data_IF_368348891708
#
_entry.id   IF_368348891708
#
_cell.length_a   1.000
_cell.length_b   1.000
_cell.length_c   1.000
_cell.angle_alpha   90.00
_cell.angle_beta   90.00
_cell.angle_gamma   90.00
#
_symmetry.space_group_name_H-M   'P 1'
#
loop_
_entity.id
_entity.type
_entity.pdbx_description
1 polymer ?
#
# COMPACT_ATOMS: atom_id res chain seq x y z
N UNK A 1 -4.95 11.09 10.19
CA UNK A 1 -5.93 10.56 10.24
C UNK A 1 -6.26 9.67 11.31
N UNK A 2 -4.94 9.30 12.43
CA UNK A 2 -5.49 8.31 13.52
C UNK A 2 -6.11 6.53 13.10
N UNK A 3 -5.83 6.51 11.72
CA UNK A 3 -6.62 4.93 11.27
C UNK A 3 -6.24 4.12 11.99
N UNK A 4 -4.85 3.85 12.38
CA UNK A 4 -4.55 2.83 12.75
C UNK A 4 -3.89 2.36 11.76
N UNK A 5 -4.05 2.57 10.47
CA UNK A 5 -3.56 1.70 9.37
C UNK A 5 -1.95 1.70 8.70
N UNK A 6 -1.75 1.27 8.07
CA UNK A 6 -0.21 1.07 7.73
C UNK A 6 -0.25 0.82 5.96
N UNK A 7 0.68 1.02 5.36
CA UNK A 7 1.01 0.80 3.87
C UNK A 7 0.41 -0.46 3.87
N UNK A 8 1.84 -1.37 4.94
CA UNK A 8 1.68 -2.95 4.37
C UNK A 8 0.56 -3.66 4.70
N UNK A 9 -0.38 -3.09 5.83
CA UNK A 9 -1.65 -3.40 6.16
C UNK A 9 -2.43 -3.87 4.71
N UNK A 10 -2.68 -2.25 4.15
CA UNK A 10 -3.41 -2.30 3.00
C UNK A 10 -2.74 -3.07 1.70
N UNK A 11 -1.51 -3.47 1.90
CA UNK A 11 -1.06 -3.96 0.18
C UNK A 11 -0.97 -5.56 0.94
N UNK A 12 -0.79 -6.31 2.05
CA UNK A 12 -1.29 -7.66 2.73
C UNK A 12 -2.56 -7.30 1.73
N UNK A 13 -3.75 -6.71 2.29
CA UNK A 13 -5.16 -7.27 2.16
C UNK A 13 -5.27 -7.13 0.56
N UNK A 14 -4.51 -6.39 0.35
CA UNK A 14 -5.13 -6.16 -1.60
C UNK A 14 -4.39 -7.59 -2.32
N UNK A 15 -3.25 -8.10 -1.72
CA UNK A 15 -2.59 -9.37 -2.39
C UNK A 15 -3.42 -10.45 -1.26
N UNK A 16 -3.80 -10.78 -0.56
CA UNK A 16 -5.25 -11.36 0.02
C UNK A 16 -6.03 -11.47 -0.78
N UNK A 17 -6.71 -10.46 -1.51
CA UNK A 17 -8.08 -10.18 -2.29
C UNK A 17 -7.97 -10.59 -3.24
N UNK A 18 -6.78 -10.64 -4.03
CA UNK A 18 -6.25 -10.91 -5.21
C UNK A 18 -5.75 -12.16 -5.56
N UNK A 19 -5.25 -13.19 -4.29
CA UNK A 19 -5.22 -14.59 -4.23
C UNK A 19 -6.39 -15.40 -4.41
N UNK A 20 -8.06 -14.85 -3.83
CA UNK A 20 -8.90 -15.30 -3.35
C UNK A 20 -10.13 -14.77 -4.55
N UNK A 21 -9.27 -13.69 -5.31
CA UNK A 21 -10.18 -13.68 -6.63
C UNK A 21 -11.40 -12.43 -6.29
N UNK A 22 -11.11 -11.57 -5.05
CA UNK A 22 -12.07 -10.64 -4.36
C UNK A 22 -11.50 -9.57 -4.83
N UNK A 23 -12.38 -8.53 -5.73
CA UNK A 23 -11.82 -6.94 -6.50
C UNK A 23 -11.91 -5.90 -5.66
N UNK A 24 -10.82 -5.41 -4.91
CA UNK A 24 -10.88 -4.51 -3.79
C UNK A 24 -11.22 -3.24 -4.52
N UNK A 25 -12.10 -2.40 -3.99
CA UNK A 25 -12.07 -0.94 -4.59
C UNK A 25 -11.86 0.04 -3.26
N UNK A 26 -10.82 0.97 -4.01
CA UNK A 26 -10.21 1.70 -2.69
C UNK A 26 -9.84 2.92 -2.98
N UNK A 27 -9.80 4.01 -2.55
CA UNK A 27 -8.90 5.50 -2.73
C UNK A 27 -7.68 6.08 -2.55
N UNK A 28 -7.17 6.60 -3.35
CA UNK A 28 -6.12 7.09 -2.24
C UNK A 28 -6.46 9.13 -2.34
N UNK A 29 -5.78 9.20 -1.42
CA UNK A 29 -6.10 10.32 -0.75
C UNK A 29 -4.92 11.14 -0.02
N UNK A 30 -5.01 12.96 -0.66
CA UNK A 30 -3.69 13.29 -0.81
C UNK A 30 -4.47 15.06 0.20
N UNK A 31 -3.56 15.85 0.47
CA UNK A 31 -3.74 17.30 0.82
C UNK A 31 -3.99 17.27 2.40
N UNK A 32 -3.43 16.15 3.16
CA UNK A 32 -3.65 16.04 4.52
C UNK A 32 -2.94 16.92 5.22
N UNK A 33 -3.13 17.94 6.31
CA UNK A 33 -2.07 18.87 6.84
C UNK A 33 -0.94 18.13 7.44
N UNK A 34 0.40 18.76 7.01
CA UNK A 34 1.90 18.19 7.52
C UNK A 34 2.54 16.89 6.59
N UNK A 35 1.79 16.77 5.72
CA UNK A 35 2.34 15.93 4.58
C UNK A 35 3.70 16.51 4.09
N UNK A 36 4.61 15.67 3.70
CA UNK A 36 5.97 15.93 3.32
C UNK A 36 5.80 15.80 1.67
N UNK A 37 6.42 16.37 1.16
CA UNK A 37 6.78 16.17 -0.62
C UNK A 37 7.56 14.97 -0.87
N UNK A 38 8.78 14.31 0.42
CA UNK A 38 9.54 13.35 -0.07
C UNK A 38 8.11 11.96 0.10
N UNK A 39 7.30 11.93 0.96
CA UNK A 39 6.39 11.00 0.78
C UNK A 39 5.52 10.35 -0.26
N UNK A 40 5.36 11.40 -0.84
CA UNK A 40 4.80 11.44 -2.35
C UNK A 40 5.43 10.99 -3.29
N UNK A 41 6.98 11.21 -3.10
CA UNK A 41 7.95 10.58 -3.91
C UNK A 41 8.24 9.10 -3.28
N UNK A 42 7.81 8.72 -2.31
CA UNK A 42 7.85 7.40 -1.85
C UNK A 42 6.78 6.28 -1.94
N UNK A 43 5.57 7.31 -2.11
CA UNK A 43 4.28 6.40 -2.81
C UNK A 43 4.43 6.35 -4.53
N UNK A 44 5.00 6.97 -4.95
CA UNK A 44 5.10 7.13 -6.22
C UNK A 44 6.25 5.24 -6.37
N UNK A 45 7.58 5.48 -5.62
CA UNK A 45 8.11 4.40 -6.13
C UNK A 45 7.78 2.77 -5.60
N UNK A 46 6.56 3.19 -4.48
CA UNK A 46 5.83 2.21 -3.74
C UNK A 46 5.18 1.42 -4.80
N UNK A 47 4.34 2.27 -5.59
CA UNK A 47 3.04 2.40 -6.88
C UNK A 47 4.00 1.20 -7.62
N UNK A 48 4.61 1.29 -8.53
CA UNK A 48 5.71 0.56 -9.58
C UNK A 48 5.92 -1.14 -8.70
N UNK A 49 6.16 -1.39 -7.35
CA UNK A 49 6.49 -2.37 -6.77
C UNK A 49 5.14 -3.04 -6.84
N UNK A 50 4.05 -2.60 -6.87
CA UNK A 50 3.23 -2.94 -6.37
C UNK A 50 1.82 -3.13 -7.71
N UNK A 51 2.58 -2.70 -8.92
CA UNK A 51 1.72 -2.96 -10.08
C UNK A 51 0.48 -3.79 -10.57
N UNK A 52 1.15 -5.04 -10.14
CA UNK A 52 -0.04 -6.41 -10.12
C UNK A 52 -0.87 -6.69 -9.26
N UNK A 53 -0.97 -5.70 -8.34
CA UNK A 53 -2.36 -5.46 -7.52
C UNK A 53 -3.60 -4.76 -8.48
N UNK A 54 -4.33 -4.90 -7.18
CA UNK A 54 -5.84 -4.09 -7.85
C UNK A 54 -5.25 -2.76 -7.90
N UNK A 55 -5.35 -1.64 -8.78
CA UNK A 55 -5.19 -0.56 -8.60
C UNK A 55 -6.33 0.10 -7.41
N UNK A 56 -6.65 1.54 -7.16
CA UNK A 56 -7.31 2.20 -6.70
C UNK A 56 -8.70 2.48 -7.58
N UNK A 57 -9.11 2.94 -7.56
CA UNK A 57 -11.07 3.21 -7.99
C UNK A 57 -10.58 4.68 -9.20
N UNK A 58 -9.92 5.08 -8.46
CA UNK A 58 -9.68 6.58 -9.28
C UNK A 58 -8.31 6.92 -9.29
N UNK A 59 -7.68 7.95 -9.58
CA UNK A 59 -6.79 8.76 -8.99
C UNK A 59 -6.51 9.56 -8.12
N UNK A 60 -5.61 10.52 -7.88
CA UNK A 60 -5.37 10.68 -6.14
C UNK A 60 -7.15 11.72 -5.84
N UNK A 61 -7.37 11.82 -4.30
CA UNK A 61 -8.29 12.49 -4.32
C UNK A 61 -7.91 13.65 -3.04
N UNK A 62 -8.37 14.87 -3.30
CA UNK A 62 -7.69 15.55 -2.08
C UNK A 62 -8.76 15.73 -1.60
N UNK A 63 -8.51 15.79 0.07
CA UNK A 63 -9.04 16.17 1.30
C UNK A 63 -9.98 16.90 1.30
N UNK A 64 -11.51 16.62 1.42
CA UNK A 64 -12.10 18.08 1.85
C UNK A 64 -12.15 18.17 3.23
N UNK A 65 -12.75 19.66 3.34
CA UNK A 65 -12.93 19.41 4.37
C UNK A 65 -14.85 19.70 5.43
N UNK A 66 -14.83 18.34 5.64
CA UNK A 66 -15.78 17.98 6.31
C UNK A 66 -16.74 18.50 7.45
N UNK A 67 -18.03 18.78 8.11
CA UNK A 67 -17.90 18.48 9.51
C UNK A 67 -18.30 17.81 9.82
N UNK A 68 -17.76 17.43 11.51
CA UNK A 68 -17.46 17.27 12.37
C UNK A 68 -16.12 16.24 12.12
N UNK A 69 -15.41 16.27 10.57
CA UNK A 69 -13.93 15.65 10.66
C UNK A 69 -13.30 16.18 11.90
N UNK A 70 -12.06 15.50 11.84
CA UNK A 70 -10.96 16.17 12.58
C UNK A 70 -10.42 17.20 11.72
N UNK A 71 -10.32 17.08 10.91
CA UNK A 71 -10.20 18.08 10.13
C UNK A 71 -10.71 19.86 10.47
N UNK A 72 -11.83 19.44 10.09
CA UNK A 72 -12.76 20.61 10.37
C UNK A 72 -12.81 21.13 12.23
N UNK A 73 -12.85 19.96 12.93
CA UNK A 73 -13.01 20.50 14.60
C UNK A 73 -12.17 20.66 15.11
N UNK A 74 -11.09 20.70 14.48
CA UNK A 74 -9.23 20.93 15.00
C UNK A 74 -8.72 21.93 13.93
N UNK A 75 -9.32 22.39 13.12
CA UNK A 75 -8.98 23.35 12.06
C UNK A 75 -7.40 24.34 12.52
N UNK A 76 -7.73 24.77 13.51
CA UNK A 76 -6.31 25.78 14.22
C UNK A 76 -5.42 25.35 14.18
N UNK A 77 -5.51 23.73 14.58
CA UNK A 77 -4.52 23.32 15.21
C UNK A 77 -3.78 23.01 13.46
N UNK A 78 -4.09 22.64 12.84
CA UNK A 78 -3.63 22.64 11.08
C UNK A 78 -3.50 23.81 10.27
N UNK A 79 -3.37 25.29 10.92
CA UNK A 79 -3.19 27.06 10.40
C UNK A 79 -4.47 27.15 9.61
N UNK A 80 -5.41 27.02 9.97
CA UNK A 80 -6.61 26.73 9.26
C UNK A 80 -7.77 27.88 9.87
N UNK A 81 -7.19 29.03 9.47
CA UNK A 81 -7.82 30.17 10.57
C UNK A 81 -9.57 30.83 10.30
N UNK A 82 -9.75 30.31 8.53
CA UNK A 82 -11.07 30.93 8.08
C UNK A 82 -11.51 29.14 7.50
N UNK A 83 -13.03 29.47 7.21
CA UNK A 83 -13.51 28.23 6.37
C UNK A 83 -14.98 29.06 6.14
N UNK A 84 -15.56 28.66 5.39
CA UNK A 84 -16.82 29.00 4.53
C UNK A 84 -17.63 28.10 3.86
N UNK A 85 -18.83 27.86 3.71
CA UNK A 85 -19.30 26.25 3.14
C UNK A 85 -19.00 26.44 1.60
N UNK A 86 -18.57 25.18 0.47
CA UNK A 86 -18.28 25.26 -0.22
C UNK A 86 -19.75 25.77 -1.23
N UNK A 87 -18.44 26.67 -2.13
CA UNK A 87 -19.79 27.23 -3.07
C UNK A 87 -21.10 27.13 -3.93
N UNK A 88 -21.11 25.69 -4.40
CA UNK A 88 -21.64 25.02 -5.16
C UNK A 88 -23.01 24.51 -4.22
N UNK A 89 -22.38 24.23 -3.20
CA UNK A 89 -23.33 23.53 -1.79
C UNK A 89 -24.27 24.64 -1.19
N UNK A 90 -23.52 25.82 -0.65
CA UNK A 90 -24.36 26.82 -0.36
C UNK A 90 -25.47 27.36 -1.07
N UNK A 91 -25.55 27.06 -2.46
CA UNK A 91 -26.84 27.25 -3.52
C UNK A 91 -28.19 26.09 -3.15
N UNK A 92 -27.79 25.30 -2.37
CA UNK A 92 -28.86 24.52 -2.14
C UNK A 92 -29.52 24.69 -0.82
N UNK A 93 -28.90 25.83 -0.11
CA UNK A 93 -29.76 26.56 1.33
C UNK A 93 -30.51 27.42 0.24
N UNK A 94 -31.86 28.14 1.06
CA UNK A 94 -32.49 29.51 0.23
C UNK A 94 -32.08 30.49 1.30
N UNK A 95 -31.51 31.73 0.72
CA UNK A 95 -31.04 32.70 1.48
C UNK A 95 -32.29 33.26 2.57
N UNK A 96 -31.83 33.43 3.75
CA UNK A 96 -32.43 33.93 5.02
C UNK A 96 -33.36 33.02 5.70
N UNK A 97 -33.33 31.50 5.12
CA UNK A 97 -34.57 30.47 5.86
C UNK A 97 -33.53 29.65 6.69
N UNK A 98 -32.16 29.59 6.68
CA UNK A 98 -31.51 29.19 7.86
C UNK A 98 -30.17 29.40 7.76
N UNK A 99 -28.68 29.37 8.90
CA UNK A 99 -27.80 29.58 8.95
C UNK A 99 -26.95 28.55 7.94
N UNK A 100 -26.26 28.74 6.97
CA UNK A 100 -25.74 27.51 6.38
C UNK A 100 -24.08 27.43 6.86
N UNK A 101 -23.40 28.17 7.77
CA UNK A 101 -22.48 27.81 8.63
C UNK A 101 -23.23 27.04 9.80
N UNK A 102 -24.12 26.94 10.46
CA UNK A 102 -25.21 26.21 11.32
C UNK A 102 -25.45 24.82 10.77
N UNK A 103 -25.90 24.46 9.71
CA UNK A 103 -26.35 22.88 9.05
C UNK A 103 -25.33 22.33 7.65
N UNK A 104 -24.64 23.21 7.36
CA UNK A 104 -23.48 23.09 6.03
C UNK A 104 -22.51 21.87 6.51
N UNK A 105 -22.24 20.71 5.55
CA UNK A 105 -21.93 19.69 6.02
C UNK A 105 -19.77 19.79 4.93
N UNK A 106 -20.48 20.26 3.66
CA UNK A 106 -19.07 20.97 2.82
C UNK A 106 -18.92 22.08 2.93
N UNK A 107 -16.95 22.42 3.92
CA UNK A 107 -16.43 23.30 3.56
C UNK A 107 -15.18 23.53 2.76
N UNK A 108 -14.95 24.68 2.74
CA UNK A 108 -13.82 25.06 1.53
C UNK A 108 -12.85 26.28 2.26
N UNK A 109 -11.63 26.09 2.31
CA UNK A 109 -11.16 26.62 3.41
C UNK A 109 -9.68 27.01 2.24
N UNK A 110 -9.04 28.61 2.63
CA UNK A 110 -8.00 29.12 2.23
C UNK A 110 -6.70 28.08 2.43
N UNK A 111 -6.88 27.01 3.26
CA UNK A 111 -6.09 25.67 3.46
C UNK A 111 -5.11 25.50 1.68
N UNK A 112 -4.19 25.93 1.64
CA UNK A 112 -3.46 25.59 0.12
C UNK A 112 -3.39 24.26 -0.57
N UNK A 113 -4.84 23.85 -0.80
CA UNK A 113 -4.34 22.59 -2.32
C UNK A 113 -3.71 23.33 -3.20
N UNK A 114 -2.46 24.73 -2.97
CA UNK A 114 -2.33 24.83 -4.60
C UNK A 114 -0.78 23.71 -5.01
N UNK A 115 -0.83 22.63 -3.94
CA UNK A 115 0.14 22.12 -4.54
C UNK A 115 -0.31 20.40 -5.50
N UNK A 116 -1.69 20.86 -5.74
CA UNK A 116 -2.51 19.65 -6.87
C UNK A 116 -1.59 19.51 -8.10
N UNK A 117 -0.67 20.06 -8.63
CA UNK A 117 -0.31 20.48 -9.36
C UNK A 117 1.42 20.82 -9.23
N UNK A 118 1.77 20.22 -8.36
CA UNK A 118 3.10 20.25 -7.94
C UNK A 118 3.76 19.33 -8.81
N UNK A 119 4.80 18.71 -8.89
CA UNK A 119 5.92 17.68 -9.10
C UNK A 119 5.97 16.53 -8.03
N UNK A 120 5.86 16.53 -7.43
CA UNK A 120 5.55 15.33 -6.23
C UNK A 120 3.94 14.64 -6.44
N UNK A 121 3.11 15.55 -6.77
CA UNK A 121 1.34 15.10 -6.83
C UNK A 121 1.64 14.60 -8.32
N UNK A 122 2.09 15.26 -9.00
CA UNK A 122 2.41 14.96 -11.04
C UNK A 122 2.62 13.52 -11.04
N UNK A 123 3.92 13.10 -10.12
CA UNK A 123 4.62 12.21 -9.91
C UNK A 123 4.06 10.77 -9.74
N UNK A 124 3.20 10.87 -8.67
CA UNK A 124 2.32 10.07 -7.95
C UNK A 124 1.14 9.68 -9.16
N UNK A 125 0.43 10.93 -9.80
CA UNK A 125 -0.90 10.97 -10.52
C UNK A 125 -0.25 9.85 -11.72
N UNK A 126 1.25 10.16 -12.49
CA UNK A 126 1.53 9.76 -13.55
C UNK A 126 1.97 7.94 -13.13
N UNK A 127 2.41 7.94 -12.21
CA UNK A 127 2.00 5.94 -11.79
C UNK A 127 0.57 5.63 -11.72
N UNK A 128 -0.15 6.42 -10.75
CA UNK A 128 -1.58 5.86 -10.87
C UNK A 128 -2.42 5.83 -12.15
N UNK A 129 -1.68 6.35 -13.02
CA UNK A 129 -2.42 6.73 -14.51
C UNK A 129 -1.98 5.37 -15.11
N UNK A 130 -0.72 4.93 -14.85
CA UNK A 130 0.24 4.25 -15.62
C UNK A 130 -0.46 2.75 -15.28
N UNK A 131 -1.43 2.78 -13.75
CA UNK A 131 -1.16 1.29 -13.07
C UNK A 131 -3.19 1.27 -13.07
N UNK A 132 -3.46 1.97 -13.72
CA UNK A 132 -5.41 2.40 -14.31
C UNK A 132 -5.08 1.80 -15.58
N UNK A 133 -4.32 2.24 -16.09
CA UNK A 133 -3.95 1.67 -17.81
C UNK A 133 -3.80 0.39 -17.62
N UNK A 134 -2.77 -0.42 -17.28
CA UNK A 134 -2.89 -1.49 -17.23
C UNK A 134 -3.94 -2.12 -16.68
N UNK A 135 -4.92 -2.07 -16.06
CA UNK A 135 -6.14 -2.64 -16.00
C UNK A 135 -7.32 -2.42 -16.77
N UNK A 136 -6.89 -1.36 -17.65
CA UNK A 136 -7.98 -0.89 -18.99
C UNK A 136 -7.36 -1.72 -20.05
N UNK A 137 -6.22 -1.84 -20.59
CA UNK A 137 -5.72 -2.93 -21.46
C UNK A 137 -5.76 -4.44 -21.58
N UNK A 138 -5.48 -4.74 -22.58
CA UNK A 138 -6.03 -5.85 -23.03
C UNK A 138 -4.84 -7.14 -22.45
N UNK A 139 -3.57 -6.84 -22.21
CA UNK A 139 -3.09 -7.71 -21.81
C UNK A 139 -3.35 -7.51 -20.08
N UNK A 140 -4.32 -6.77 -19.28
CA UNK A 140 -4.08 -6.52 -18.33
C UNK A 140 -2.92 -6.28 -17.52
N UNK A 141 -3.67 -6.19 -15.78
CA UNK A 141 -2.08 -6.15 -14.93
C UNK A 141 -0.91 -7.25 -15.06
N UNK A 142 0.55 -6.74 -15.25
CA UNK A 142 1.41 -7.70 -15.01
C UNK A 142 1.31 -8.58 -13.73
N UNK A 143 1.57 -9.51 -14.46
CA UNK A 143 1.87 -10.96 -13.70
C UNK A 143 3.07 -10.75 -12.55
N UNK A 144 2.70 -11.18 -11.33
CA UNK A 144 3.78 -10.96 -10.15
C UNK A 144 3.02 -11.94 -9.38
N UNK A 145 3.88 -13.46 -9.29
CA UNK A 145 3.01 -14.64 -8.68
C UNK A 145 3.92 -15.44 -8.63
N UNK A 146 3.80 -16.51 -7.88
CA UNK A 146 4.40 -17.90 -7.09
C UNK A 146 3.57 -19.04 -6.77
N UNK A 147 4.54 -20.38 -7.65
CA UNK A 147 4.31 -21.54 -7.04
C UNK A 147 5.00 -22.33 -6.47
N UNK A 148 4.84 -22.85 -5.22
CA UNK A 148 5.44 -24.10 -4.48
C UNK A 148 5.75 -25.32 -5.21
N UNK A 149 7.10 -25.57 -5.35
CA UNK A 149 7.77 -26.95 -5.88
C UNK A 149 8.29 -27.44 -4.92
N UNK A 150 8.98 -28.89 -5.25
CA UNK A 150 9.56 -29.61 -3.84
C UNK A 150 11.03 -28.66 -3.77
N UNK A 151 10.52 -28.39 -2.35
CA UNK A 151 12.24 -28.01 -1.78
C UNK A 151 12.17 -26.36 -2.35
N UNK A 152 11.21 -25.63 -2.90
CA UNK A 152 11.68 -24.24 -4.02
C UNK A 152 10.26 -23.49 -4.27
N UNK A 153 10.53 -21.96 -4.12
CA UNK A 153 9.21 -21.39 -4.48
C UNK A 153 10.37 -20.97 -6.24
N UNK A 154 9.12 -20.98 -7.21
CA UNK A 154 8.96 -20.39 -8.60
C UNK A 154 8.19 -18.98 -8.43
N UNK A 155 8.49 -17.85 -9.00
CA UNK A 155 8.46 -16.80 -8.62
C UNK A 155 8.51 -16.58 -10.73
N UNK A 156 7.32 -15.73 -11.12
CA UNK A 156 7.26 -15.14 -11.82
C UNK A 156 7.20 -13.46 -12.18
N UNK A 157 7.96 -12.46 -12.59
CA UNK A 157 7.87 -11.75 -12.28
C UNK A 157 7.73 -10.94 -13.95
N UNK A 158 7.05 -9.89 -13.84
CA UNK A 158 7.12 -9.48 -15.22
C UNK A 158 6.13 -7.44 -15.25
N UNK A 159 6.45 -7.50 -14.21
CA UNK A 159 6.59 -5.76 -13.68
C UNK A 159 7.47 -5.05 -14.32
N UNK A 160 7.96 -5.35 -14.37
CA UNK A 160 9.54 -4.53 -15.03
C UNK A 160 9.96 -4.30 -16.70
N UNK A 161 9.07 -5.56 -17.41
CA UNK A 161 9.35 -5.74 -19.22
C UNK A 161 9.00 -7.10 -19.35
N UNK A 162 9.38 -7.64 -20.17
CA UNK A 162 9.28 -9.36 -20.72
C UNK A 162 9.32 -10.36 -19.69
N UNK A 163 9.38 -10.19 -19.11
CA UNK A 163 8.97 -11.59 -17.56
C UNK A 163 10.24 -12.05 -17.18
N UNK A 164 10.40 -12.54 -15.79
CA UNK A 164 11.87 -13.14 -15.66
C UNK A 164 11.05 -14.00 -14.20
N UNK A 165 12.09 -15.60 -14.44
CA UNK A 165 11.68 -16.56 -13.35
C UNK A 165 12.50 -16.31 -11.93
N UNK A 166 12.57 -16.17 -11.23
CA UNK A 166 13.23 -16.30 -10.13
C UNK A 166 12.82 -17.90 -9.29
N UNK A 167 13.74 -18.33 -9.14
CA UNK A 167 13.97 -19.42 -8.12
C UNK A 167 14.46 -19.11 -6.51
N UNK A 168 13.73 -19.32 -5.59
CA UNK A 168 13.60 -19.49 -4.25
C UNK A 168 13.99 -20.42 -3.33
N UNK A 169 14.87 -21.21 -2.88
CA UNK A 169 15.11 -22.46 -2.13
C UNK A 169 15.76 -22.27 -0.68
N UNK A 170 15.99 -23.03 -0.11
CA UNK A 170 16.44 -23.41 1.42
C UNK A 170 16.19 -22.00 2.07
N UNK A 171 17.26 -21.57 2.51
CA UNK A 171 16.81 -20.17 3.61
C UNK A 171 15.68 -18.83 2.89
N UNK A 172 15.80 -18.88 1.71
CA UNK A 172 15.28 -17.46 0.57
C UNK A 172 13.69 -18.31 0.44
N UNK A 173 14.06 -19.40 0.75
CA UNK A 173 12.45 -20.03 0.36
C UNK A 173 11.75 -19.99 1.98
N UNK A 174 12.04 -20.36 2.64
CA UNK A 174 11.45 -20.16 3.74
C UNK A 174 11.09 -18.83 4.59
N UNK A 175 11.89 -17.77 4.19
CA UNK A 175 11.89 -16.73 4.88
C UNK A 175 10.43 -16.26 4.38
N UNK A 176 10.20 -16.28 2.60
CA UNK A 176 9.58 -16.08 1.84
C UNK A 176 7.99 -16.57 2.05
N UNK A 177 8.09 -17.85 2.11
CA UNK A 177 6.73 -18.01 2.87
C UNK A 177 6.27 -17.78 4.02
N UNK A 178 7.06 -17.71 5.15
CA UNK A 178 6.88 -17.28 6.46
C UNK A 178 6.30 -15.58 6.15
N UNK A 179 6.67 -14.58 5.85
CA UNK A 179 6.38 -13.08 4.80
C UNK A 179 5.07 -13.28 4.11
N UNK A 180 4.09 -14.07 3.74
CA UNK A 180 2.90 -14.52 3.55
C UNK A 180 2.12 -13.07 4.44
N UNK A 181 2.23 -13.52 5.77
CA UNK A 181 2.02 -12.61 6.65
C UNK A 181 2.62 -11.47 6.88
N UNK A 182 2.41 -10.24 7.10
CA UNK A 182 3.64 -9.28 8.00
C UNK A 182 4.24 -9.84 9.04
N UNK A 183 5.94 -10.06 8.83
CA UNK A 183 6.62 -10.44 9.64
C UNK A 183 7.70 -9.42 10.08
N UNK A 184 8.13 -9.39 11.06
CA UNK A 184 9.52 -8.86 11.89
C UNK A 184 10.57 -9.81 11.67
N UNK A 185 11.43 -9.14 11.17
CA UNK A 185 13.11 -9.73 11.69
C UNK A 185 13.39 -10.69 13.15
N UNK A 186 12.62 -10.18 14.01
CA UNK A 186 12.77 -11.34 15.12
C UNK A 186 12.08 -12.04 15.36
N UNK A 187 10.23 -12.41 14.42
CA UNK A 187 9.81 -13.13 14.55
C UNK A 187 10.39 -14.35 13.57
N UNK A 188 10.92 -13.63 12.25
CA UNK A 188 11.59 -14.72 11.61
C UNK A 188 13.14 -15.34 12.14
N UNK A 189 13.59 -15.08 12.94
CA UNK A 189 15.01 -15.23 13.71
C UNK A 189 13.82 -15.97 14.60
N UNK A 190 12.63 -16.24 15.63
CA UNK A 190 12.29 -17.10 15.93
C UNK A 190 11.95 -18.69 15.15
N UNK A 191 10.93 -18.87 14.83
CA UNK A 191 10.24 -19.22 13.60
C UNK A 191 11.64 -20.11 13.02
N UNK A 192 12.57 -19.58 12.59
CA UNK A 192 13.91 -20.17 12.14
C UNK A 192 15.29 -21.08 12.68
N UNK A 193 14.98 -20.34 13.91
CA UNK A 193 16.14 -20.58 15.08
C UNK A 193 15.74 -22.28 14.80
N UNK A 194 14.93 -23.11 14.83
CA UNK A 194 15.10 -24.96 15.15
C UNK A 194 15.99 -25.33 14.15
N UNK A 195 15.21 -24.78 12.64
CA UNK A 195 15.58 -24.96 11.19
C UNK A 195 17.47 -24.62 10.67
N UNK A 196 17.34 -23.36 11.22
CA UNK A 196 18.50 -22.90 10.60
C UNK A 196 19.30 -21.99 11.66
N UNK A 197 19.80 -22.70 12.80
CA UNK A 197 20.48 -22.51 14.22
C UNK A 197 21.30 -21.67 13.89
N UNK A 198 22.34 -21.98 12.70
CA UNK A 198 23.44 -21.21 12.52
C UNK A 198 23.61 -19.92 11.63
N UNK A 199 22.79 -19.85 11.07
CA UNK A 199 21.91 -18.70 9.54
C UNK A 199 21.34 -17.36 10.51
N UNK A 200 20.78 -18.16 11.50
CA UNK A 200 19.70 -17.02 12.50
C UNK A 200 20.88 -16.32 13.40
N UNK A 201 22.30 -17.04 13.80
CA UNK A 201 23.13 -15.81 14.75
C UNK A 201 24.13 -15.27 14.40
N UNK A 202 24.40 -16.10 12.81
CA UNK A 202 25.80 -15.34 12.38
C UNK A 202 25.48 -14.23 11.52
N UNK A 203 24.00 -13.86 10.84
CA UNK A 203 23.69 -12.49 10.25
C UNK A 203 23.54 -13.41 8.81
N UNK A 204 23.60 -14.43 8.46
CA UNK A 204 22.86 -14.88 7.19
C UNK A 204 21.55 -14.61 6.82
N UNK A 205 20.94 -14.83 7.93
CA UNK A 205 19.15 -14.14 8.15
C UNK A 205 18.87 -13.07 7.34
N UNK A 206 19.64 -11.74 8.11
CA UNK A 206 19.50 -10.92 7.71
C UNK A 206 19.64 -10.45 6.79
N UNK A 207 20.77 -11.13 6.03
CA UNK A 207 21.70 -10.86 4.47
C UNK A 207 20.68 -11.72 3.74
N UNK A 208 19.98 -12.94 4.01
CA UNK A 208 18.84 -13.17 2.75
C UNK A 208 17.61 -12.12 2.98
N UNK A 209 17.12 -11.61 4.16
CA UNK A 209 16.04 -11.08 4.11
C UNK A 209 16.42 -9.48 3.20
N UNK A 210 17.69 -9.17 2.89
CA UNK A 210 18.05 -7.68 2.86
C UNK A 210 18.44 -8.00 1.14
N UNK A 211 18.28 -9.12 0.75
CA UNK A 211 18.62 -9.73 -0.58
C UNK A 211 17.20 -9.49 -1.20
N UNK A 212 15.99 -10.68 -0.03
CA UNK A 212 14.91 -10.29 -1.07
C UNK A 212 14.19 -9.10 -0.99
N UNK A 213 14.49 -7.85 -0.08
CA UNK A 213 13.80 -6.48 -0.47
C UNK A 213 14.56 -5.92 -1.41
N UNK A 214 15.93 -5.61 -1.94
CA UNK A 214 16.58 -5.54 -2.61
C UNK A 214 16.44 -5.64 -3.84
N UNK A 215 15.30 -6.77 -4.09
CA UNK A 215 14.82 -7.53 -5.35
C UNK A 215 13.59 -7.20 -5.38
N UNK A 216 12.95 -6.74 -4.94
CA UNK A 216 11.51 -6.58 -4.40
C UNK A 216 10.56 -7.63 -4.22
N UNK A 217 10.86 -8.74 -3.53
CA UNK A 217 10.66 -9.75 -3.33
C UNK A 217 9.42 -9.70 -1.79
N UNK A 218 10.37 -9.27 -1.17
CA UNK A 218 9.68 -8.71 -0.16
C UNK A 218 9.84 -7.15 0.22
N UNK A 219 8.50 -6.48 0.85
CA UNK A 219 8.46 -5.17 0.78
C UNK A 219 9.24 -4.62 2.38
N UNK A 220 9.67 -3.82 2.52
CA UNK A 220 9.97 -3.73 4.30
C UNK A 220 9.54 -2.35 4.13
N UNK A 221 8.88 -1.98 5.78
CA UNK A 221 8.03 -0.72 5.95
C UNK A 221 8.11 -0.67 7.10
N UNK A 222 8.58 0.11 8.32
CA UNK A 222 8.75 0.46 9.71
C UNK A 222 9.61 -1.06 10.36
N UNK A 223 10.60 -1.64 9.59
CA UNK A 223 11.15 -2.97 10.49
C UNK A 223 9.92 -3.60 10.33
N UNK A 224 8.94 -4.00 8.99
CA UNK A 224 8.00 -4.91 9.03
C UNK A 224 8.29 -5.65 7.22
N UNK A 225 7.96 -6.67 7.57
CA UNK A 225 8.49 -7.72 6.09
C UNK A 225 6.94 -8.29 5.42
N UNK A 226 6.72 -7.98 4.04
CA UNK A 226 5.75 -8.51 3.28
C UNK A 226 5.82 -9.06 1.86
N UNK A 227 5.56 -10.33 1.99
CA UNK A 227 5.89 -10.91 0.29
C UNK A 227 4.92 -10.24 -0.84
N UNK A 228 5.59 -9.80 -1.60
CA UNK A 228 5.11 -9.50 -2.57
C UNK A 228 4.11 -10.46 -3.95
N UNK A 229 4.68 -11.06 -4.29
CA UNK A 229 4.21 -12.36 -5.40
C UNK A 229 3.06 -12.64 -4.92
N UNK A 230 1.74 -13.08 -5.64
CA UNK A 230 0.34 -13.59 -5.46
C UNK A 230 0.81 -14.93 -5.57
N UNK A 231 0.38 -15.78 -4.84
CA UNK A 231 -0.01 -17.32 -4.59
C UNK A 231 -0.82 -17.51 -5.88
N UNK A 232 -0.33 -18.54 -7.21
CA UNK A 232 -1.07 -19.39 -8.26
C UNK A 232 -2.26 -20.01 -7.29
N UNK A 233 -2.35 -20.92 -6.68
CA UNK A 233 -3.10 -21.61 -6.17
C UNK A 233 -3.19 -20.61 -4.17
N UNK A 234 -4.23 -20.62 -4.21
CA UNK A 234 -4.33 -19.73 -2.49
C UNK A 234 -4.13 -21.00 -1.46
N UNK A 235 -3.54 -20.35 -0.55
CA UNK A 235 -3.01 -21.12 0.71
C UNK A 235 -3.06 -20.76 1.76
N UNK A 236 -3.53 -21.06 3.06
CA UNK A 236 -3.73 -20.02 4.03
C UNK A 236 -1.89 -20.01 4.86
N UNK A 237 -1.95 -18.94 5.26
CA UNK A 237 -0.50 -18.01 5.96
C UNK A 237 -0.19 -19.45 7.08
N UNK A 238 -1.47 -20.56 7.69
CA UNK A 238 -0.95 -21.26 8.79
C UNK A 238 -0.04 -22.47 7.54
N UNK A 239 -1.09 -22.72 7.03
CA UNK A 239 -0.84 -23.40 6.12
C UNK A 239 1.00 -23.78 5.31
N UNK A 240 1.25 -22.24 5.08
CA UNK A 240 2.21 -21.92 4.72
C UNK A 240 3.28 -22.17 6.15
N UNK A 241 3.07 -21.43 6.71
CA UNK A 241 3.48 -21.32 7.90
C UNK A 241 3.99 -23.37 8.32
N UNK A 242 3.37 -23.82 8.73
CA UNK A 242 3.02 -25.28 9.16
C UNK A 242 4.09 -25.83 7.99
N UNK A 243 4.34 -25.51 6.96
CA UNK A 243 5.07 -26.14 5.75
C UNK A 243 6.23 -25.66 5.75
N UNK A 244 6.42 -24.84 6.56
CA UNK A 244 8.30 -24.14 6.56
C UNK A 244 8.60 -24.68 7.18
N UNK A 245 7.95 -25.17 9.05
CA UNK A 245 7.86 -25.63 10.25
C UNK A 245 8.19 -26.96 10.35
N UNK A 246 7.34 -27.84 9.68
CA UNK A 246 7.47 -29.36 9.52
C UNK A 246 8.66 -29.82 9.12
#
# INVERSE_FOLDING_TARGET
MRKGTTALQNIQFLRWAAEIGVTATYNILAGFPGEKEEWYYEMADLIKKIVHLSPPKYNIHFIEMHRFSPFFNRREQYGVDECSLRADYQMTFPDGLLDPMKIGYFFQTQYKNKDQDSPHIKRVREEIDRWLDYKKSPQGLPLYNYSIGPGFLKIFDNRYGDGRFIFLADLHHDVALLCDEIQSRQSLKNYLAEKWPVETKNGTLDQVIDELVQRDILLEENKQLLLLPVGVKYRDSTELKNYVLS
#
